data_IF_191352363205
#
_entry.id   IF_191352363205
#
_cell.length_a   1.000
_cell.length_b   1.000
_cell.length_c   1.000
_cell.angle_alpha   90.00
_cell.angle_beta   90.00
_cell.angle_gamma   90.00
#
_symmetry.space_group_name_H-M   'P 1'
#
loop_
_entity.id
_entity.type
_entity.pdbx_description
1 polymer ?
#
# COMPACT_ATOMS: atom_id res chain seq x y z
N UNK A 1 -8.89 67.05 68.05
CA UNK A 1 -7.98 66.00 67.71
C UNK A 1 -8.59 65.13 66.65
N UNK A 2 -7.76 64.68 65.83
CA UNK A 2 -7.72 64.02 64.76
C UNK A 2 -7.42 62.53 65.34
N UNK A 3 -7.57 61.18 64.45
CA UNK A 3 -7.52 59.91 64.57
C UNK A 3 -6.18 59.49 63.29
N UNK A 4 -5.96 58.12 63.16
CA UNK A 4 -5.67 57.23 62.03
C UNK A 4 -5.92 56.55 61.74
N UNK A 5 -6.06 56.45 60.24
CA UNK A 5 -6.84 54.67 60.14
C UNK A 5 -5.69 53.97 59.16
N UNK A 6 -5.04 52.93 59.28
CA UNK A 6 -4.05 52.05 58.66
C UNK A 6 -4.96 51.13 58.17
N UNK A 7 -4.43 50.75 56.81
CA UNK A 7 -4.98 49.56 55.91
C UNK A 7 -3.79 48.55 56.09
N UNK A 8 -3.84 47.26 56.33
CA UNK A 8 -2.69 46.44 56.38
C UNK A 8 -3.04 45.28 54.99
N UNK A 9 -2.59 45.14 53.93
CA UNK A 9 -3.04 44.21 52.95
C UNK A 9 -2.07 43.46 52.78
N UNK A 10 -2.82 42.03 53.08
CA UNK A 10 -1.83 40.74 53.04
C UNK A 10 -2.24 39.99 51.75
N UNK A 11 -1.45 39.11 51.58
CA UNK A 11 -2.04 37.69 50.39
C UNK A 11 -2.43 36.65 51.33
N UNK A 12 -3.52 36.07 50.54
CA UNK A 12 -3.81 34.65 51.21
C UNK A 12 -2.71 33.83 52.01
N UNK A 13 -2.01 34.05 51.40
CA UNK A 13 -0.22 33.04 52.14
C UNK A 13 -0.01 34.02 53.35
N UNK A 14 -0.25 34.78 53.33
CA UNK A 14 -0.06 35.68 54.29
C UNK A 14 1.64 36.82 53.88
N UNK A 15 1.69 37.27 52.79
CA UNK A 15 2.67 38.08 51.87
C UNK A 15 1.72 39.56 52.57
N UNK A 16 2.95 40.37 53.08
CA UNK A 16 2.67 41.89 52.28
C UNK A 16 2.36 42.59 50.91
N UNK A 17 1.17 42.74 50.80
CA UNK A 17 1.05 43.63 49.61
C UNK A 17 0.94 44.99 49.27
N UNK A 18 2.08 45.43 48.86
CA UNK A 18 2.37 46.54 48.02
C UNK A 18 1.79 47.20 46.58
N UNK A 19 1.16 48.26 45.98
CA UNK A 19 0.38 48.82 45.49
C UNK A 19 -0.94 48.19 45.34
N UNK A 20 -1.98 48.27 46.69
CA UNK A 20 -2.58 48.51 46.24
C UNK A 20 -3.62 49.67 46.57
N UNK A 21 -4.55 50.06 45.90
CA UNK A 21 -5.40 50.99 45.73
C UNK A 21 -6.22 51.35 46.97
N UNK A 22 -6.12 51.94 47.68
CA UNK A 22 -7.64 51.95 49.27
C UNK A 22 -8.55 53.38 48.80
N UNK A 23 -9.36 52.94 49.28
CA UNK A 23 -10.61 54.50 49.03
C UNK A 23 -10.72 54.13 50.76
N UNK A 24 -10.86 55.70 51.05
CA UNK A 24 -11.76 55.69 52.41
C UNK A 24 -12.85 56.44 52.67
N UNK A 25 -14.11 56.66 52.77
CA UNK A 25 -15.17 57.41 52.89
C UNK A 25 -15.43 57.70 54.68
N UNK A 26 -15.67 58.73 55.07
CA UNK A 26 -16.11 58.98 56.56
C UNK A 26 -17.97 59.32 56.25
N UNK A 27 -18.22 58.39 57.04
CA UNK A 27 -20.21 58.04 56.72
C UNK A 27 -20.79 59.30 56.88
N UNK A 28 -20.24 60.32 57.97
CA UNK A 28 -21.24 61.20 58.28
C UNK A 28 -21.06 62.42 57.21
N UNK A 29 -19.90 62.48 57.00
CA UNK A 29 -19.51 63.87 56.10
C UNK A 29 -19.45 63.63 54.17
N UNK A 30 -19.28 62.45 54.07
CA UNK A 30 -18.53 62.01 52.93
C UNK A 30 -16.93 62.40 52.54
N UNK A 31 -16.72 62.72 53.43
CA UNK A 31 -15.25 62.98 52.74
C UNK A 31 -14.23 61.49 52.68
N UNK A 32 -13.64 61.60 51.47
CA UNK A 32 -13.14 60.55 50.66
C UNK A 32 -11.59 61.27 50.70
N UNK A 33 -11.27 60.01 51.30
CA UNK A 33 -9.39 60.09 51.14
C UNK A 33 -8.85 58.84 50.32
N UNK A 34 -7.77 58.65 49.61
CA UNK A 34 -7.55 57.79 48.57
C UNK A 34 -5.76 57.57 49.22
N UNK A 35 -5.58 56.16 49.26
CA UNK A 35 -3.92 55.59 49.41
C UNK A 35 -3.61 54.30 48.67
N UNK A 36 -2.21 54.59 48.53
CA UNK A 36 -1.94 52.88 48.31
C UNK A 36 -0.96 52.30 49.05
N UNK A 37 -1.12 50.95 49.12
CA UNK A 37 -0.20 50.42 50.23
C UNK A 37 1.18 50.57 49.31
N UNK A 38 2.38 51.07 50.75
CA UNK A 38 3.94 51.24 50.24
C UNK A 38 4.54 49.40 50.44
N UNK A 39 5.71 49.29 50.11
CA UNK A 39 6.45 47.91 50.82
C UNK A 39 6.46 47.25 51.64
N UNK A 40 6.06 47.31 52.59
CA UNK A 40 5.57 47.22 53.89
C UNK A 40 4.27 46.59 53.91
N UNK A 41 2.91 47.00 52.32
CA UNK A 41 2.18 46.70 52.37
C UNK A 41 1.02 47.51 53.35
N UNK A 42 1.17 49.08 53.96
CA UNK A 42 0.08 49.42 54.47
C UNK A 42 0.12 50.84 53.84
N UNK A 43 -1.11 51.17 53.88
CA UNK A 43 -1.45 52.46 53.50
C UNK A 43 -2.21 53.21 54.62
N UNK A 44 -1.88 54.47 55.04
CA UNK A 44 -1.54 55.36 56.29
C UNK A 44 -2.05 56.93 55.65
N UNK A 45 -3.78 56.53 56.36
CA UNK A 45 -4.60 57.88 56.69
C UNK A 45 -3.97 58.65 57.87
N UNK A 46 -3.43 59.42 57.90
CA UNK A 46 -3.37 60.42 59.12
C UNK A 46 -4.10 61.69 59.25
N UNK A 47 -4.22 61.91 60.23
CA UNK A 47 -4.91 63.09 60.90
C UNK A 47 -6.24 63.40 59.77
N UNK A 48 -6.84 62.59 60.04
CA UNK A 48 -8.64 62.37 60.01
C UNK A 48 -9.36 62.40 60.58
N UNK A 49 -11.03 62.95 60.44
CA UNK A 49 -11.59 63.39 61.21
C UNK A 49 -12.44 62.06 61.84
N UNK A 50 -12.55 61.87 63.24
CA UNK A 50 -12.97 60.72 64.31
C UNK A 50 -14.46 60.32 63.82
N UNK A 51 -14.75 59.14 63.65
CA UNK A 51 -16.07 58.75 63.11
C UNK A 51 -16.12 57.69 62.46
N UNK A 52 -16.88 56.99 61.82
CA UNK A 52 -17.34 55.71 61.01
C UNK A 52 -17.21 56.33 59.74
N UNK A 53 -15.86 55.07 58.97
CA UNK A 53 -15.32 55.26 58.02
C UNK A 53 -16.09 53.93 57.01
N UNK A 54 -15.98 53.61 55.99
CA UNK A 54 -16.30 52.45 54.64
C UNK A 54 -14.41 52.89 54.30
N UNK A 55 -14.31 51.45 54.35
CA UNK A 55 -13.30 50.99 53.42
C UNK A 55 -13.30 50.02 52.22
N UNK A 56 -13.19 50.68 51.27
CA UNK A 56 -12.85 50.14 49.95
C UNK A 56 -11.15 50.07 49.21
N UNK A 57 -11.09 48.72 48.86
CA UNK A 57 -10.14 48.37 47.74
C UNK A 57 -10.50 49.00 46.14
N UNK A 58 -9.70 50.01 45.84
CA UNK A 58 -10.49 50.31 44.21
C UNK A 58 -9.38 49.91 43.24
N UNK A 59 -8.63 49.34 43.74
CA UNK A 59 -7.37 48.17 42.64
C UNK A 59 -6.65 47.45 43.52
N UNK A 60 -6.20 46.33 43.05
CA UNK A 60 -5.96 45.23 43.59
C UNK A 60 -4.05 45.21 43.12
N UNK A 61 -3.26 44.90 43.76
CA UNK A 61 -1.88 44.71 42.94
C UNK A 61 -1.58 43.88 42.09
N UNK A 62 -1.29 43.83 41.17
CA UNK A 62 -0.75 43.44 39.75
C UNK A 62 -0.77 41.70 40.35
N UNK A 63 -1.42 40.88 40.01
CA UNK A 63 -1.15 39.15 40.24
C UNK A 63 -2.34 38.51 41.28
N UNK A 64 -3.16 39.53 41.48
CA UNK A 64 -4.30 39.34 42.80
C UNK A 64 -5.14 39.56 41.94
N UNK A 65 -6.41 39.36 43.09
CA UNK A 65 -7.95 39.26 43.05
C UNK A 65 -8.52 41.09 43.76
N UNK A 66 -8.89 41.49 42.92
CA UNK A 66 -9.43 43.19 43.84
C UNK A 66 -10.79 42.37 44.88
N UNK A 67 -10.01 42.81 46.52
CA UNK A 67 -11.43 42.45 47.19
C UNK A 67 -12.78 43.43 46.88
N UNK A 68 -14.03 43.10 46.20
CA UNK A 68 -14.98 43.70 46.75
C UNK A 68 -15.68 43.75 48.15
N UNK A 69 -15.73 43.72 49.27
CA UNK A 69 -15.79 43.67 50.26
C UNK A 69 -15.99 44.85 50.82
N UNK A 70 -16.52 45.12 52.00
CA UNK A 70 -16.57 46.97 52.58
C UNK A 70 -16.37 46.66 53.67
N UNK A 71 -15.37 47.11 54.19
CA UNK A 71 -14.94 46.93 55.67
C UNK A 71 -15.66 48.68 56.40
N UNK A 72 -15.56 48.36 57.57
CA UNK A 72 -15.79 49.59 58.78
C UNK A 72 -15.28 49.67 59.71
N UNK A 73 -14.55 51.29 59.85
CA UNK A 73 -13.96 51.13 61.31
C UNK A 73 -14.47 52.51 61.62
N UNK A 74 -14.13 52.27 63.09
CA UNK A 74 -14.39 53.51 63.68
C UNK A 74 -13.03 54.26 63.96
N UNK A 75 -12.98 55.76 63.68
CA UNK A 75 -11.26 56.04 63.84
C UNK A 75 -11.65 56.98 65.39
N UNK A 76 -10.86 56.77 66.51
CA UNK A 76 -10.92 57.16 67.57
C UNK A 76 -9.95 58.34 67.46
N UNK A 77 -10.15 59.62 68.47
CA UNK A 77 -8.66 60.52 68.57
C UNK A 77 -8.10 60.66 69.19
N UNK A 78 -6.85 60.51 68.46
CA UNK A 78 -5.29 60.42 69.32
C UNK A 78 -5.19 58.92 68.85
N UNK A 79 -5.86 57.98 67.64
CA UNK A 79 -5.59 56.52 67.95
C UNK A 79 -5.04 56.26 66.62
N UNK A 80 -4.73 54.96 66.26
CA UNK A 80 -4.29 54.27 65.09
C UNK A 80 -5.39 52.79 65.07
N UNK A 81 -6.47 52.82 64.18
CA UNK A 81 -7.23 51.73 63.55
C UNK A 81 -6.41 51.16 62.44
N UNK A 82 -6.54 49.75 62.98
CA UNK A 82 -5.73 48.77 61.63
C UNK A 82 -6.82 47.95 61.53
N UNK A 83 -6.77 48.09 59.87
CA UNK A 83 -7.63 47.02 59.26
C UNK A 83 -7.24 45.89 58.18
N UNK A 84 -7.05 45.08 58.21
CA UNK A 84 -6.37 43.67 57.33
C UNK A 84 -7.29 43.89 56.29
N UNK A 85 -7.11 43.84 55.31
CA UNK A 85 -7.32 43.11 54.03
C UNK A 85 -7.09 42.38 52.93
N UNK A 86 -7.61 40.85 52.65
CA UNK A 86 -6.59 40.00 51.96
C UNK A 86 -6.66 39.39 50.45
N UNK A 87 -6.22 39.74 50.15
CA UNK A 87 -6.47 39.33 48.38
C UNK A 87 -5.88 37.72 48.06
N UNK A 88 -6.28 37.27 47.43
CA UNK A 88 -6.50 35.98 46.87
C UNK A 88 -5.69 36.29 45.73
N UNK A 89 -4.59 35.27 45.04
CA UNK A 89 -3.90 35.41 44.03
C UNK A 89 -4.69 35.09 42.70
N UNK A 90 -4.19 35.61 41.59
CA UNK A 90 -5.11 34.84 40.22
C UNK A 90 -4.54 33.12 39.68
N UNK A 91 -5.30 32.58 39.70
CA UNK A 91 -4.70 31.76 38.93
C UNK A 91 -3.63 31.54 37.56
N UNK A 92 -3.71 30.58 37.59
CA UNK A 92 -3.17 30.03 36.25
C UNK A 92 -3.32 28.79 35.22
N UNK A 93 -3.32 28.52 34.49
CA UNK A 93 -4.00 27.46 33.55
C UNK A 93 -2.46 27.40 32.80
N UNK A 94 -2.31 25.94 32.90
CA UNK A 94 -1.46 25.61 31.74
C UNK A 94 -1.89 24.86 30.84
N UNK A 95 -2.13 24.13 29.46
CA UNK A 95 -2.27 22.92 28.80
C UNK A 95 -1.04 22.48 28.48
N UNK A 96 -1.22 21.11 28.49
CA UNK A 96 -0.33 20.12 27.93
C UNK A 96 -0.87 19.52 27.08
N UNK A 97 0.01 19.19 25.52
CA UNK A 97 -0.20 18.41 24.66
C UNK A 97 0.71 17.34 23.85
N UNK A 98 0.15 16.09 24.42
CA UNK A 98 1.11 14.98 24.03
C UNK A 98 0.81 14.16 22.48
N UNK A 99 1.41 13.82 22.29
CA UNK A 99 1.02 11.86 21.20
C UNK A 99 0.56 11.09 22.45
N UNK A 100 -0.27 10.53 21.91
CA UNK A 100 -0.97 9.59 22.88
C UNK A 100 -0.55 8.38 22.93
N UNK A 101 0.40 7.99 21.82
CA UNK A 101 1.20 6.52 22.02
C UNK A 101 2.37 6.65 22.27
N UNK A 102 3.28 7.96 22.10
CA UNK A 102 4.79 7.59 22.41
C UNK A 102 4.71 8.64 23.93
N UNK A 103 3.30 9.65 24.27
CA UNK A 103 3.86 10.41 25.35
C UNK A 103 4.99 11.39 25.31
N UNK A 104 5.42 11.10 23.84
CA UNK A 104 5.94 13.23 23.28
C UNK A 104 5.32 13.94 23.16
N UNK A 105 5.37 15.09 23.81
CA UNK A 105 5.45 16.75 23.55
C UNK A 105 4.80 16.80 22.81
N UNK A 106 4.01 17.58 22.01
CA UNK A 106 3.46 18.04 20.60
C UNK A 106 3.47 19.62 20.66
N UNK A 107 4.71 19.85 20.19
CA UNK A 107 4.69 21.86 20.12
C UNK A 107 3.77 22.13 18.72
N UNK A 108 3.33 23.56 18.70
CA UNK A 108 2.71 24.30 17.99
C UNK A 108 1.16 24.09 17.73
N UNK A 109 0.90 22.83 18.57
CA UNK A 109 -0.76 22.53 18.35
C UNK A 109 -1.37 23.94 18.50
N UNK A 110 -2.38 24.13 18.12
CA UNK A 110 -3.40 25.31 18.44
C UNK A 110 -4.71 24.62 19.09
N UNK A 111 -4.89 25.84 20.45
CA UNK A 111 -6.07 25.90 20.98
C UNK A 111 -6.62 27.18 21.19
N UNK A 112 -8.09 27.20 20.93
CA UNK A 112 -8.88 28.31 21.29
C UNK A 112 -9.56 28.38 22.85
N UNK A 113 -9.17 29.32 23.40
CA UNK A 113 -9.23 29.00 24.63
C UNK A 113 -10.31 30.21 25.08
N UNK A 114 -11.61 30.26 25.67
CA UNK A 114 -12.67 30.85 26.03
C UNK A 114 -12.54 30.71 27.67
N UNK A 115 -12.90 31.95 28.01
CA UNK A 115 -14.19 32.05 29.52
C UNK A 115 -15.33 32.90 29.76
N UNK A 116 -16.13 32.08 30.31
CA UNK A 116 -17.37 32.15 29.80
C UNK A 116 -17.79 32.89 28.88
N UNK A 117 -17.63 31.80 27.90
CA UNK A 117 -17.95 31.91 26.64
C UNK A 117 -17.41 33.19 25.81
N UNK A 118 -16.86 33.90 26.13
CA UNK A 118 -16.07 35.03 25.96
C UNK A 118 -14.78 34.40 25.66
N UNK A 119 -14.23 34.52 23.62
CA UNK A 119 -12.67 33.85 23.35
C UNK A 119 -11.74 34.77 24.05
N UNK A 120 -10.76 34.54 24.32
CA UNK A 120 -9.51 35.05 24.55
C UNK A 120 -8.64 34.86 23.55
N UNK A 121 -8.70 34.22 22.68
CA UNK A 121 -7.92 34.13 21.39
C UNK A 121 -7.51 32.70 21.12
N UNK A 122 -6.44 32.60 20.18
CA UNK A 122 -5.72 31.38 20.10
C UNK A 122 -4.34 30.93 20.39
N UNK A 123 -4.15 30.14 20.93
CA UNK A 123 -2.91 30.24 21.38
C UNK A 123 -2.03 28.50 21.02
N UNK A 124 -0.62 28.66 21.11
CA UNK A 124 0.27 27.45 20.09
C UNK A 124 0.95 27.02 21.31
N UNK A 125 1.01 25.96 21.31
CA UNK A 125 2.09 24.87 22.42
C UNK A 125 3.41 25.47 22.06
N UNK A 126 4.48 25.45 22.68
CA UNK A 126 5.62 25.70 22.91
C UNK A 126 6.23 24.30 22.25
N UNK A 127 7.63 24.45 22.44
CA UNK A 127 8.65 23.16 22.47
C UNK A 127 8.36 22.07 23.19
N UNK A 128 7.94 22.68 24.49
CA UNK A 128 7.44 21.41 25.37
C UNK A 128 6.11 20.79 25.49
N UNK A 129 5.64 21.17 24.28
CA UNK A 129 3.94 21.30 24.16
C UNK A 129 3.28 21.80 25.00
N UNK A 130 3.51 23.02 25.52
CA UNK A 130 2.76 23.87 26.36
C UNK A 130 2.35 25.03 26.16
N UNK A 131 1.43 25.20 26.70
CA UNK A 131 0.37 26.30 26.98
C UNK A 131 0.31 27.03 28.65
N UNK A 132 1.00 28.07 28.71
CA UNK A 132 0.91 29.42 30.03
C UNK A 132 0.50 30.41 29.72
N UNK A 133 -0.80 30.19 30.64
CA UNK A 133 -1.31 31.54 31.04
C UNK A 133 -1.58 32.03 32.55
N UNK A 134 -1.18 33.21 32.74
CA UNK A 134 -0.69 33.24 34.50
C UNK A 134 -1.79 34.77 34.64
N UNK A 135 -1.82 34.78 35.89
CA UNK A 135 -2.48 36.11 36.07
C UNK A 135 -4.25 36.41 35.25
N UNK A 136 -4.90 35.12 35.63
CA UNK A 136 -6.57 34.89 34.82
C UNK A 136 -7.10 35.15 35.76
N UNK A 137 -8.20 35.55 35.46
CA UNK A 137 -9.69 35.96 36.34
C UNK A 137 -10.30 35.09 36.58
N UNK A 138 -10.86 34.72 37.93
CA UNK A 138 -11.53 33.36 38.07
C UNK A 138 -13.07 33.65 36.87
N UNK A 139 -12.97 31.88 36.87
CA UNK A 139 -14.25 31.72 35.63
C UNK A 139 -14.06 30.40 35.27
N UNK A 140 -14.85 30.03 34.49
CA UNK A 140 -15.21 28.66 33.82
C UNK A 140 -14.40 29.21 32.46
N UNK A 141 -13.31 28.43 32.22
CA UNK A 141 -12.31 28.19 31.02
C UNK A 141 -12.39 27.14 30.07
N UNK A 142 -12.70 27.22 28.77
CA UNK A 142 -12.83 26.08 27.63
C UNK A 142 -11.72 26.39 26.64
N UNK A 143 -11.21 25.05 26.81
CA UNK A 143 -10.16 25.00 25.83
C UNK A 143 -10.45 23.70 25.09
N UNK A 144 -10.14 23.84 23.57
CA UNK A 144 -10.41 23.31 22.60
C UNK A 144 -9.43 23.13 21.41
N UNK A 145 -8.95 22.07 21.03
CA UNK A 145 -8.23 22.61 20.13
C UNK A 145 -8.48 22.29 18.70
N UNK A 146 -8.06 23.56 17.70
CA UNK A 146 -8.36 23.91 16.30
C UNK A 146 -7.21 23.60 15.30
N UNK A 147 -6.30 23.10 15.56
CA UNK A 147 -5.28 22.66 14.63
C UNK A 147 -4.52 21.57 15.21
N UNK A 148 -3.49 20.75 14.45
CA UNK A 148 -2.61 20.05 14.69
C UNK A 148 -1.91 20.15 13.63
N UNK A 149 -0.71 19.30 13.91
CA UNK A 149 0.45 18.74 12.67
C UNK A 149 -0.23 18.10 11.67
N UNK A 150 0.20 17.74 10.77
CA UNK A 150 0.24 17.10 9.79
C UNK A 150 -0.03 15.65 9.84
N UNK A 151 0.83 14.78 11.15
CA UNK A 151 1.01 13.50 11.63
C UNK A 151 -0.18 13.50 12.31
N UNK A 152 -0.37 13.96 12.81
CA UNK A 152 -1.65 13.63 14.11
C UNK A 152 -3.27 13.73 13.80
N UNK A 153 -3.94 13.31 14.19
CA UNK A 153 -5.15 13.60 14.35
C UNK A 153 -5.77 14.26 15.51
N UNK A 154 -6.66 15.26 14.97
CA UNK A 154 -7.56 16.42 15.64
C UNK A 154 -8.51 15.96 16.52
N UNK A 155 -8.00 16.50 17.83
CA UNK A 155 -8.95 15.93 18.86
C UNK A 155 -9.78 17.50 19.02
N UNK A 156 -10.65 17.91 18.61
CA UNK A 156 -11.19 18.85 18.91
C UNK A 156 -12.42 18.45 20.09
N UNK A 157 -11.98 17.82 20.68
CA UNK A 157 -13.55 17.55 21.84
C UNK A 157 -12.84 18.42 23.12
N UNK A 158 -13.56 19.46 23.57
CA UNK A 158 -13.07 20.91 24.44
C UNK A 158 -13.13 20.28 25.63
N UNK A 159 -12.09 20.61 27.03
CA UNK A 159 -12.60 20.48 28.06
C UNK A 159 -12.51 21.46 28.80
N UNK A 160 -12.81 21.95 29.88
CA UNK A 160 -13.57 22.56 30.84
C UNK A 160 -12.97 22.27 32.32
N UNK A 161 -12.80 24.25 32.88
CA UNK A 161 -12.07 24.02 34.22
C UNK A 161 -12.42 25.13 34.42
N UNK A 162 -12.60 25.35 36.39
CA UNK A 162 -13.19 26.04 36.58
C UNK A 162 -11.53 26.58 37.45
N UNK A 163 -11.14 27.77 37.68
CA UNK A 163 -10.27 28.74 37.95
C UNK A 163 -11.20 29.39 39.19
N UNK A 164 -10.62 29.04 40.26
CA UNK A 164 -10.45 29.93 41.74
C UNK A 164 -9.61 30.99 42.20
N UNK A 165 -9.44 32.21 42.72
CA UNK A 165 -8.39 32.63 43.50
C UNK A 165 -7.79 31.46 44.32
N UNK A 166 -6.48 32.08 44.57
CA UNK A 166 -5.19 31.06 44.92
C UNK A 166 -5.46 29.29 44.71
N UNK A 167 -5.92 28.96 43.74
CA UNK A 167 -5.48 27.99 42.94
C UNK A 167 -4.43 27.00 42.13
N UNK A 168 -3.32 28.48 42.32
CA UNK A 168 -2.39 28.26 41.64
C UNK A 168 -2.42 28.21 40.30
N UNK A 169 -1.77 27.27 39.70
CA UNK A 169 -1.54 26.80 37.71
C UNK A 169 -2.18 25.82 37.97
N UNK A 170 -3.65 25.46 37.51
CA UNK A 170 -4.27 23.96 37.09
C UNK A 170 -3.76 23.78 35.88
N UNK A 171 -4.04 22.55 35.50
CA UNK A 171 -3.19 21.79 34.73
C UNK A 171 -4.85 20.98 33.69
N UNK A 172 -4.76 21.14 32.34
CA UNK A 172 -5.26 19.95 31.39
C UNK A 172 -4.61 19.19 30.37
N UNK A 173 -4.78 18.46 30.42
CA UNK A 173 -3.52 17.63 28.84
C UNK A 173 -4.84 16.95 28.00
N UNK A 174 -3.91 16.70 26.71
CA UNK A 174 -4.66 16.25 25.44
C UNK A 174 -3.87 15.71 24.96
N UNK A 175 -4.47 14.94 24.71
CA UNK A 175 -3.87 13.85 23.82
C UNK A 175 -4.06 13.80 22.22
N UNK A 176 -3.51 13.83 21.16
CA UNK A 176 -3.75 13.19 19.74
C UNK A 176 -3.04 11.84 19.41
N UNK A 177 -3.73 11.13 18.42
CA UNK A 177 -3.37 9.87 17.86
C UNK A 177 -2.99 10.13 17.00
N UNK A 178 -1.70 9.55 16.41
CA UNK A 178 -1.30 9.62 15.30
C UNK A 178 -1.59 9.17 14.09
N UNK A 179 -1.89 9.48 13.11
CA UNK A 179 -2.42 9.35 11.13
C UNK A 179 -1.96 7.56 11.15
N UNK A 180 -2.72 6.88 10.92
CA UNK A 180 -2.37 5.53 10.49
C UNK A 180 -1.84 5.57 9.14
N UNK A 181 -1.45 4.78 9.07
CA UNK A 181 -0.37 3.48 7.56
C UNK A 181 -1.12 2.66 7.22
N UNK A 182 -0.84 2.53 5.93
CA UNK A 182 -1.07 1.03 5.30
C UNK A 182 0.61 0.31 4.46
N UNK A 183 0.93 -0.58 5.32
CA UNK A 183 2.09 -1.47 4.96
C UNK A 183 1.61 -2.82 3.94
N UNK A 184 1.93 -2.90 2.76
CA UNK A 184 1.58 -3.39 1.55
C UNK A 184 3.22 -4.54 0.97
N UNK A 185 2.67 -5.99 1.23
CA UNK A 185 3.37 -6.65 0.76
C UNK A 185 2.76 -7.55 -0.16
N UNK A 186 3.29 -7.53 -1.36
CA UNK A 186 3.38 -8.28 -2.44
C UNK A 186 4.04 -9.27 -2.95
N UNK A 187 3.89 -10.72 -2.97
CA UNK A 187 5.11 -11.88 -2.70
C UNK A 187 4.33 -12.83 -4.26
N UNK A 188 5.33 -13.80 -4.61
CA UNK A 188 4.63 -14.80 -5.26
C UNK A 188 4.48 -16.19 -3.96
N UNK A 189 3.44 -16.46 -4.71
CA UNK A 189 2.32 -17.75 -3.89
C UNK A 189 3.13 -18.69 -3.97
N UNK A 190 4.36 -19.18 -4.21
CA UNK A 190 5.04 -20.77 -4.09
C UNK A 190 5.99 -20.22 -3.64
N UNK A 191 7.09 -19.08 -3.76
CA UNK A 191 8.38 -18.93 -3.76
C UNK A 191 8.33 -18.05 -2.55
N UNK A 192 6.96 -17.37 -1.96
CA UNK A 192 7.33 -15.98 -1.27
C UNK A 192 8.00 -15.13 -1.61
N UNK A 193 8.71 -15.51 -2.32
CA UNK A 193 9.65 -13.86 -2.89
C UNK A 193 9.10 -12.67 -3.07
N UNK A 194 9.75 -11.44 -3.05
CA UNK A 194 9.46 -10.31 -3.10
C UNK A 194 8.76 -10.17 -4.64
N UNK A 195 8.04 -9.30 -5.03
CA UNK A 195 7.33 -9.05 -5.87
C UNK A 195 6.71 -7.75 -6.36
N UNK A 196 8.02 -7.13 -7.42
CA UNK A 196 7.89 -5.52 -7.53
C UNK A 196 6.75 -5.08 -9.08
N UNK A 197 6.64 -4.00 -8.61
CA UNK A 197 6.02 -3.68 -10.25
C UNK A 197 4.51 -4.14 -10.26
N UNK A 198 3.69 -4.75 -9.20
CA UNK A 198 2.09 -5.10 -8.89
C UNK A 198 1.86 -3.04 -8.83
N UNK A 199 0.97 -3.26 -9.41
CA UNK A 199 -0.19 -1.68 -9.81
C UNK A 199 -0.87 -1.96 -8.39
N UNK A 200 -1.49 -0.83 -7.41
CA UNK A 200 -2.89 -1.28 -6.27
C UNK A 200 -3.41 0.03 -6.44
N UNK A 201 -4.51 -0.20 -6.60
CA UNK A 201 -5.86 1.05 -6.38
C UNK A 201 -5.75 1.35 -4.56
N UNK A 202 -5.85 2.22 -4.22
CA UNK A 202 -6.06 2.13 -2.45
C UNK A 202 -7.19 3.95 -2.75
N UNK A 203 -8.28 3.30 -1.67
CA UNK A 203 -9.21 4.48 -1.70
C UNK A 203 -10.18 4.11 -0.53
N UNK A 204 -9.91 5.49 0.38
CA UNK A 204 -10.78 5.63 1.31
C UNK A 204 -12.48 5.65 0.70
N UNK A 205 -12.79 4.37 1.37
CA UNK A 205 -14.70 4.41 1.31
C UNK A 205 -15.21 5.40 1.65
N UNK A 206 -16.20 5.90 0.50
CA UNK A 206 -17.29 7.10 1.14
C UNK A 206 -16.19 8.56 1.53
N UNK A 207 -14.88 8.27 0.52
CA UNK A 207 -14.09 9.67 1.08
C UNK A 207 -13.49 9.88 -0.91
N UNK A 208 -12.83 11.09 -0.64
CA UNK A 208 -11.92 11.25 -1.76
C UNK A 208 -10.57 10.64 -2.22
N UNK A 209 -10.24 10.27 -1.03
CA UNK A 209 -8.60 9.99 -1.32
C UNK A 209 -8.60 8.55 -2.55
N UNK A 210 -8.48 8.18 -3.70
CA UNK A 210 -8.11 7.46 -4.68
C UNK A 210 -6.63 7.70 -5.33
N UNK A 211 -6.14 6.65 -5.20
CA UNK A 211 -4.67 6.60 -5.57
C UNK A 211 -3.83 5.64 -6.09
N UNK A 212 -3.13 5.33 -7.51
CA UNK A 212 -2.77 4.15 -7.48
C UNK A 212 -0.90 4.21 -7.39
N UNK A 213 -0.64 3.07 -6.96
CA UNK A 213 0.62 2.66 -6.43
C UNK A 213 1.35 1.20 -6.83
N UNK A 214 2.89 1.41 -7.13
CA UNK A 214 3.40 0.39 -7.41
C UNK A 214 4.52 0.06 -6.65
N UNK A 215 4.32 -1.64 -6.29
CA UNK A 215 5.49 -1.57 -5.58
C UNK A 215 6.80 -1.75 -5.79
N UNK A 216 7.53 -1.49 -4.66
CA UNK A 216 8.89 -1.39 -5.12
C UNK A 216 9.95 -2.65 -5.34
N UNK A 217 11.25 -2.60 -5.35
CA UNK A 217 12.50 -3.48 -5.36
C UNK A 217 11.78 -4.74 -3.92
N UNK A 218 11.32 -4.26 -3.08
CA UNK A 218 10.82 -5.44 -2.10
C UNK A 218 9.48 -5.41 -2.20
N UNK A 219 8.66 -5.34 -2.96
CA UNK A 219 7.53 -5.67 -3.38
C UNK A 219 6.72 -4.96 -2.32
N UNK A 220 7.12 -3.73 -1.68
CA UNK A 220 6.43 -3.18 -1.12
C UNK A 220 5.67 -1.73 -1.04
N UNK A 221 4.95 -1.43 -0.55
CA UNK A 221 4.26 -0.15 -0.70
C UNK A 221 3.73 0.77 0.85
N UNK A 222 4.69 1.84 1.02
CA UNK A 222 4.00 1.86 2.58
C UNK A 222 3.39 3.38 2.23
N UNK A 223 2.21 3.25 3.11
CA UNK A 223 1.84 4.78 2.90
C UNK A 223 1.52 5.72 4.81
N UNK A 224 1.53 6.62 4.86
CA UNK A 224 1.79 7.17 5.70
C UNK A 224 0.71 8.52 5.97
N UNK A 225 0.42 8.80 7.14
CA UNK A 225 -0.56 9.98 7.44
C UNK A 225 -1.76 9.95 6.76
N UNK A 226 -2.77 8.94 6.64
CA UNK A 226 -3.67 8.63 6.36
C UNK A 226 -4.52 8.84 6.97
N UNK A 227 -5.86 9.17 6.34
CA UNK A 227 -7.21 10.13 7.37
C UNK A 227 -7.86 8.46 8.22
N UNK A 228 -7.91 8.13 8.99
CA UNK A 228 -8.77 7.11 9.62
C UNK A 228 -9.83 6.91 9.03
N UNK A 229 -10.19 5.23 8.19
CA UNK A 229 -11.66 4.76 8.01
C UNK A 229 -11.23 3.73 7.10
N UNK A 230 -12.13 3.78 6.55
CA UNK A 230 -12.46 2.31 5.70
C UNK A 230 -11.57 2.61 4.50
N UNK A 231 -10.50 1.96 4.17
CA UNK A 231 -9.68 1.84 3.07
C UNK A 231 -9.93 0.58 2.32
N UNK A 232 -10.27 0.60 0.70
CA UNK A 232 -10.61 -0.71 -0.24
C UNK A 232 -9.02 -0.52 -0.87
N UNK A 233 -8.53 -1.99 -1.43
CA UNK A 233 -7.60 -2.08 -1.90
C UNK A 233 -7.50 -3.15 -2.52
N UNK A 234 -7.10 -3.25 -4.20
CA UNK A 234 -7.73 -3.53 -5.11
C UNK A 234 -6.10 -3.67 -6.43
N UNK A 235 -6.08 -4.58 -6.70
CA UNK A 235 -4.90 -5.03 -7.59
C UNK A 235 -5.54 -4.57 -8.61
N UNK A 236 -4.63 -3.61 -9.65
CA UNK A 236 -4.92 -3.57 -11.13
C UNK A 236 -4.37 -3.67 -12.06
N UNK A 237 -3.11 -4.42 -11.81
CA UNK A 237 -1.93 -4.60 -12.57
C UNK A 237 -0.55 -5.93 -11.80
N UNK A 238 -0.95 -7.41 -12.13
CA UNK A 238 -0.05 -7.88 -11.53
C UNK A 238 1.14 -7.59 -11.87
N UNK A 239 2.89 -8.16 -11.83
CA UNK A 239 4.18 -7.91 -12.47
C UNK A 239 4.03 -9.05 -13.93
N UNK A 240 4.94 -8.74 -14.82
CA UNK A 240 4.60 -9.53 -15.62
C UNK A 240 5.19 -11.05 -15.70
N UNK A 241 4.64 -12.06 -16.19
CA UNK A 241 4.93 -13.70 -15.64
C UNK A 241 4.16 -13.83 -14.70
N UNK A 242 3.01 -12.81 -14.19
CA UNK A 242 1.96 -13.03 -12.83
C UNK A 242 0.43 -13.31 -13.27
N UNK A 243 -0.26 -13.47 -12.91
CA UNK A 243 -1.69 -14.14 -12.90
C UNK A 243 -2.14 -12.87 -12.21
N UNK A 244 -3.16 -11.96 -12.42
CA UNK A 244 -3.82 -11.11 -11.39
C UNK A 244 -4.35 -11.76 -10.32
N UNK A 245 -4.31 -10.70 -9.17
CA UNK A 245 -5.44 -11.22 -7.92
C UNK A 245 -6.34 -10.33 -8.03
N UNK A 246 -7.79 -11.10 -9.08
CA UNK A 246 -8.93 -9.74 -8.56
C UNK A 246 -9.67 -9.46 -7.46
N UNK A 247 -9.32 -10.40 -6.64
CA UNK A 247 -9.34 -10.00 -4.98
C UNK A 247 -9.49 -8.78 -4.43
N UNK A 248 -10.31 -8.01 -4.19
CA UNK A 248 -10.59 -6.50 -3.27
C UNK A 248 -10.59 -6.43 -1.79
N UNK A 249 -9.87 -6.08 -1.00
CA UNK A 249 -9.91 -5.91 0.55
C UNK A 249 -10.11 -4.73 0.57
N UNK A 250 -11.34 -4.64 2.04
CA UNK A 250 -11.48 -3.57 2.80
C UNK A 250 -11.07 -4.06 3.80
N UNK A 251 -10.25 -3.03 4.75
CA UNK A 251 -10.21 -3.02 6.36
C UNK A 251 -10.58 -1.59 6.36
N UNK A 252 -10.53 -1.23 7.68
CA UNK A 252 -10.54 -0.35 9.01
C UNK A 252 -9.53 0.46 9.53
N UNK A 253 -8.67 1.22 9.47
CA UNK A 253 -7.49 1.68 10.08
C UNK A 253 -8.41 3.04 10.81
N UNK A 254 -7.86 2.93 12.09
CA UNK A 254 -7.54 4.02 13.07
C UNK A 254 -6.49 4.59 13.27
N UNK A 255 -7.20 5.75 14.17
CA UNK A 255 -5.17 6.13 14.54
C UNK A 255 -4.18 5.33 15.61
N UNK A 256 -3.44 5.45 15.61
CA UNK A 256 -1.92 5.14 15.90
C UNK A 256 -1.79 3.68 15.60
N UNK A 257 -2.69 3.23 14.59
CA UNK A 257 -2.53 1.80 14.23
C UNK A 257 -1.62 1.60 12.68
N UNK A 258 -1.31 0.79 11.90
CA UNK A 258 -0.61 0.56 10.41
C UNK A 258 -1.61 -0.60 10.23
N UNK A 259 -1.96 -0.58 8.82
CA UNK A 259 -2.55 -2.05 8.39
C UNK A 259 -1.65 -2.73 7.94
N UNK A 260 -1.74 -4.01 8.09
CA UNK A 260 -0.79 -4.65 7.20
C UNK A 260 -1.59 -5.62 6.28
N UNK A 261 -1.37 -5.56 4.81
CA UNK A 261 -1.58 -6.56 3.69
C UNK A 261 -0.43 -7.24 2.96
N UNK A 262 -1.09 -8.43 2.97
CA UNK A 262 0.25 -9.49 2.44
C UNK A 262 -1.27 -10.02 0.90
N UNK A 263 -0.33 -9.70 -0.06
CA UNK A 263 -1.29 -9.91 -1.64
C UNK A 263 -0.03 -10.99 -2.35
N UNK A 264 -0.67 -11.84 -2.30
CA UNK A 264 0.24 -12.92 -3.39
C UNK A 264 -0.35 -13.13 -5.19
N UNK A 265 1.02 -13.64 -5.97
CA UNK A 265 0.02 -13.97 -7.42
C UNK A 265 0.95 -14.91 -7.74
N UNK A 266 0.13 -15.42 -8.40
CA UNK A 266 0.60 -17.04 -8.95
C UNK A 266 1.31 -17.13 -10.50
N UNK A 267 2.44 -17.21 -11.12
CA UNK A 267 3.30 -17.28 -11.96
C UNK A 267 2.18 -17.93 -13.39
N UNK A 268 2.23 -17.03 -14.09
CA UNK A 268 1.72 -17.82 -15.36
C UNK A 268 2.50 -19.33 -15.92
N UNK A 269 1.66 -20.42 -16.25
CA UNK A 269 1.62 -21.45 -16.78
C UNK A 269 3.22 -21.31 -17.83
N UNK A 270 4.00 -22.40 -17.67
CA UNK A 270 4.53 -22.56 -19.20
C UNK A 270 4.20 -23.83 -19.92
N UNK A 271 4.80 -23.81 -21.26
CA UNK A 271 4.56 -24.97 -21.85
C UNK A 271 5.70 -25.45 -22.77
N UNK A 272 5.99 -26.60 -22.62
CA UNK A 272 7.44 -27.20 -23.18
C UNK A 272 6.80 -28.11 -23.78
N UNK A 273 7.21 -28.17 -25.65
CA UNK A 273 6.88 -28.92 -26.56
C UNK A 273 8.27 -29.73 -26.46
N UNK A 274 8.61 -31.25 -26.95
CA UNK A 274 9.63 -32.36 -26.97
C UNK A 274 9.31 -33.31 -28.51
N UNK A 275 10.16 -32.41 -29.33
CA UNK A 275 9.80 -33.28 -31.00
C UNK A 275 10.70 -34.41 -31.02
N UNK A 276 10.32 -35.57 -31.01
CA UNK A 276 11.40 -36.53 -31.11
C UNK A 276 11.27 -37.62 -32.43
N UNK A 277 12.50 -37.94 -32.99
CA UNK A 277 12.99 -39.08 -33.71
C UNK A 277 12.10 -40.83 -32.92
N UNK A 278 11.13 -41.27 -33.79
CA UNK A 278 10.76 -42.34 -32.61
C UNK A 278 11.31 -43.96 -32.74
N UNK A 279 12.46 -43.55 -33.37
CA UNK A 279 13.50 -45.04 -33.34
C UNK A 279 14.54 -44.57 -32.58
N UNK A 280 15.13 -43.38 -32.69
CA UNK A 280 16.55 -42.75 -31.89
C UNK A 280 16.25 -42.15 -30.38
N UNK A 281 15.05 -41.63 -30.59
CA UNK A 281 14.69 -40.83 -29.22
C UNK A 281 15.24 -39.25 -29.40
N UNK A 282 16.42 -38.85 -30.47
CA UNK A 282 16.89 -37.55 -30.30
C UNK A 282 16.08 -36.94 -30.92
N UNK A 283 16.18 -35.36 -30.58
CA UNK A 283 15.05 -34.47 -30.33
C UNK A 283 15.60 -34.15 -32.36
N UNK A 284 14.44 -33.51 -32.60
CA UNK A 284 13.86 -33.14 -34.05
C UNK A 284 13.79 -31.96 -34.43
N UNK A 285 14.41 -30.80 -34.87
CA UNK A 285 14.39 -29.45 -35.19
C UNK A 285 13.67 -29.21 -36.24
N UNK A 286 12.81 -28.36 -37.03
CA UNK A 286 12.19 -28.14 -37.84
C UNK A 286 11.26 -28.49 -37.96
N UNK A 287 10.14 -28.73 -37.42
CA UNK A 287 8.76 -29.26 -36.99
C UNK A 287 7.94 -27.77 -36.49
N UNK A 288 6.97 -27.82 -37.35
CA UNK A 288 6.40 -26.96 -36.79
C UNK A 288 5.01 -26.89 -36.99
N UNK A 289 4.45 -26.09 -35.00
CA UNK A 289 3.30 -26.63 -34.54
C UNK A 289 2.48 -25.07 -34.14
N UNK A 290 1.43 -25.73 -34.28
CA UNK A 290 0.23 -24.68 -33.99
C UNK A 290 -0.49 -25.17 -32.92
N UNK A 291 -0.19 -24.30 -31.45
CA UNK A 291 -0.85 -24.24 -30.59
C UNK A 291 -1.67 -22.63 -30.10
N UNK A 292 -3.19 -23.25 -29.79
CA UNK A 292 -4.00 -22.19 -29.87
C UNK A 292 -4.71 -22.97 -28.46
N UNK A 293 -5.05 -21.78 -27.64
CA UNK A 293 -6.16 -21.67 -26.67
C UNK A 293 -7.60 -21.97 -27.15
N UNK A 294 -8.43 -23.30 -27.00
CA UNK A 294 -9.47 -23.77 -27.29
C UNK A 294 -10.87 -22.89 -26.59
N UNK A 295 -10.39 -22.00 -25.52
CA UNK A 295 -11.48 -21.36 -25.47
C UNK A 295 -11.64 -19.65 -25.89
N UNK A 296 -10.54 -19.16 -26.43
CA UNK A 296 -10.18 -17.99 -27.16
C UNK A 296 -10.35 -18.21 -28.88
N UNK A 297 -10.04 -19.61 -29.64
CA UNK A 297 -10.00 -19.75 -30.88
C UNK A 297 -9.75 -18.77 -31.79
N UNK A 298 -9.44 -17.75 -31.13
CA UNK A 298 -8.90 -16.83 -32.22
C UNK A 298 -7.49 -16.17 -32.51
N UNK A 299 -6.84 -16.89 -31.57
CA UNK A 299 -5.46 -16.50 -31.38
C UNK A 299 -4.57 -17.58 -31.52
N UNK A 300 -3.62 -18.29 -31.96
CA UNK A 300 -2.75 -19.35 -31.98
C UNK A 300 -1.21 -18.55 -32.18
N UNK A 301 -0.26 -19.76 -32.05
CA UNK A 301 1.11 -18.85 -31.61
C UNK A 301 1.35 -20.46 -32.82
N UNK A 302 2.36 -20.18 -33.97
CA UNK A 302 3.11 -20.97 -34.66
C UNK A 302 4.74 -20.68 -34.35
N UNK A 303 4.76 -21.85 -34.14
CA UNK A 303 6.25 -21.82 -33.60
C UNK A 303 6.80 -23.39 -33.84
N UNK A 304 8.31 -23.57 -34.62
CA UNK A 304 9.34 -24.07 -34.54
C UNK A 304 9.98 -24.46 -34.14
N UNK A 305 10.40 -25.94 -33.95
CA UNK A 305 11.02 -27.36 -33.03
C UNK A 305 12.37 -26.42 -33.15
N UNK A 306 13.09 -26.19 -32.24
CA UNK A 306 15.13 -25.88 -32.04
C UNK A 306 15.32 -26.82 -32.15
N UNK A 307 17.29 -26.34 -32.41
CA UNK A 307 17.64 -27.59 -32.19
C UNK A 307 18.24 -29.12 -31.83
N UNK A 308 17.36 -28.71 -30.69
CA UNK A 308 16.98 -30.21 -29.76
C UNK A 308 15.98 -30.65 -29.65
N UNK A 309 15.11 -30.01 -30.64
CA UNK A 309 13.39 -30.39 -31.08
C UNK A 309 12.93 -29.91 -30.09
N UNK A 310 12.83 -28.63 -29.20
CA UNK A 310 12.09 -28.24 -28.22
C UNK A 310 11.20 -26.88 -28.77
N UNK A 311 10.31 -26.67 -28.08
CA UNK A 311 9.34 -25.65 -28.29
C UNK A 311 9.11 -25.27 -26.60
N UNK A 312 9.92 -23.79 -26.29
CA UNK A 312 9.82 -23.36 -24.81
C UNK A 312 8.68 -22.15 -24.41
N UNK A 313 7.47 -21.99 -24.44
CA UNK A 313 6.58 -20.96 -24.02
C UNK A 313 6.31 -20.46 -22.70
N UNK A 314 6.33 -19.20 -22.28
CA UNK A 314 6.37 -18.72 -21.21
C UNK A 314 4.72 -17.46 -21.02
N UNK A 315 4.26 -17.40 -19.83
CA UNK A 315 3.14 -16.10 -19.97
C UNK A 315 2.27 -16.38 -20.67
N UNK A 316 2.10 -17.91 -21.01
CA UNK A 316 0.94 -18.46 -20.92
C UNK A 316 -0.57 -18.07 -20.17
N UNK A 317 -2.14 -18.14 -20.93
CA UNK A 317 -2.69 -17.88 -19.46
C UNK A 317 -3.19 -19.17 -18.98
N UNK A 318 -4.08 -19.38 -18.14
CA UNK A 318 -4.28 -21.18 -17.94
C UNK A 318 -5.29 -21.59 -18.48
N UNK A 319 -5.52 -22.66 -18.81
CA UNK A 319 -6.73 -22.84 -19.87
C UNK A 319 -6.18 -24.41 -20.79
N UNK A 320 -7.25 -25.02 -21.82
CA UNK A 320 -7.15 -26.00 -22.91
C UNK A 320 -6.41 -25.28 -24.33
N UNK A 321 -5.05 -26.21 -24.24
CA UNK A 321 -4.74 -25.35 -25.12
C UNK A 321 -4.83 -26.53 -26.64
N UNK A 322 -4.84 -26.64 -27.97
CA UNK A 322 -4.73 -27.27 -28.75
C UNK A 322 -3.43 -27.18 -29.37
N UNK A 323 -2.77 -28.44 -29.66
CA UNK A 323 -1.24 -28.43 -30.39
C UNK A 323 -1.42 -29.39 -31.26
N UNK A 324 -1.08 -28.99 -32.61
CA UNK A 324 -0.96 -29.89 -34.06
C UNK A 324 -0.18 -29.52 -34.82
N UNK A 325 0.32 -30.63 -35.24
CA UNK A 325 2.02 -30.90 -36.01
C UNK A 325 1.54 -29.63 -37.52
N UNK A 326 1.61 -29.12 -37.87
CA UNK A 326 1.32 -28.34 -38.95
C UNK A 326 2.64 -28.57 -40.11
N UNK A 327 3.79 -28.48 -40.18
CA UNK A 327 4.94 -29.78 -40.82
C UNK A 327 6.34 -30.25 -40.25
N UNK A 328 6.27 -31.74 -40.73
CA UNK A 328 7.26 -32.52 -40.13
C UNK A 328 8.70 -31.79 -40.42
N UNK A 329 9.55 -32.50 -39.64
CA UNK A 329 10.81 -32.09 -40.44
C UNK A 329 11.00 -32.93 -41.33
N UNK A 330 12.20 -32.39 -42.55
CA UNK A 330 12.40 -33.43 -43.53
C UNK A 330 12.53 -34.49 -43.55
N UNK A 331 11.99 -35.88 -44.19
CA UNK A 331 12.62 -36.93 -44.11
C UNK A 331 11.43 -37.42 -43.13
N UNK A 332 10.77 -36.90 -42.37
CA UNK A 332 9.56 -37.65 -41.33
C UNK A 332 8.39 -37.47 -41.70
N UNK A 333 7.28 -38.49 -41.08
CA UNK A 333 5.86 -38.06 -41.50
C UNK A 333 5.48 -37.65 -40.41
N UNK A 334 4.27 -36.62 -41.12
CA UNK A 334 3.77 -35.58 -40.08
C UNK A 334 2.97 -36.30 -39.07
N UNK A 335 2.89 -35.68 -37.96
CA UNK A 335 1.65 -36.46 -36.90
C UNK A 335 0.50 -35.76 -36.90
N UNK A 336 -0.56 -35.93 -37.36
CA UNK A 336 -1.99 -35.42 -37.85
C UNK A 336 -2.87 -35.91 -36.64
N UNK A 337 -2.42 -35.94 -35.57
CA UNK A 337 -3.32 -35.78 -34.42
C UNK A 337 -3.27 -34.94 -33.68
N UNK A 338 -4.36 -34.36 -33.41
CA UNK A 338 -4.48 -33.01 -32.45
C UNK A 338 -3.97 -33.67 -30.76
N UNK A 339 -3.44 -32.72 -29.96
CA UNK A 339 -3.23 -33.00 -28.55
C UNK A 339 -3.72 -31.87 -27.84
N UNK A 340 -4.56 -32.39 -26.72
CA UNK A 340 -5.21 -31.29 -25.83
C UNK A 340 -4.10 -31.15 -24.85
N UNK A 341 -3.78 -29.86 -24.38
CA UNK A 341 -3.14 -29.75 -22.77
C UNK A 341 -3.37 -28.74 -22.11
N UNK A 342 -3.52 -29.28 -21.10
CA UNK A 342 -4.45 -28.41 -19.80
C UNK A 342 -2.88 -27.49 -18.93
N UNK A 343 -3.43 -26.55 -19.18
CA UNK A 343 -2.06 -25.23 -18.05
C UNK A 343 -2.58 -24.99 -17.49
N UNK A 344 -2.34 -24.91 -16.13
CA UNK A 344 -2.70 -24.74 -14.45
C UNK A 344 -1.86 -23.29 -14.12
N UNK A 345 -2.43 -22.40 -13.86
CA UNK A 345 -1.80 -21.53 -12.95
C UNK A 345 -0.36 -22.16 -12.48
N UNK A 346 1.06 -21.58 -12.18
CA UNK A 346 2.34 -21.91 -11.31
C UNK A 346 2.91 -22.96 -12.32
N UNK A 347 2.08 -23.88 -13.17
CA UNK A 347 3.15 -25.33 -13.43
C UNK A 347 3.40 -25.06 -14.91
N UNK A 348 4.39 -25.68 -14.76
CA UNK A 348 5.18 -26.19 -15.83
C UNK A 348 4.55 -27.41 -16.56
N UNK A 349 4.30 -27.14 -17.98
CA UNK A 349 3.92 -28.67 -18.92
C UNK A 349 4.43 -29.07 -19.69
N UNK A 350 4.60 -30.55 -20.21
CA UNK A 350 5.35 -30.74 -21.21
C UNK A 350 4.62 -31.98 -22.14
N UNK A 351 4.83 -31.60 -23.13
CA UNK A 351 4.18 -32.46 -24.38
C UNK A 351 5.22 -33.31 -25.32
N UNK A 352 5.40 -34.70 -25.43
CA UNK A 352 6.53 -35.43 -26.25
C UNK A 352 5.67 -35.89 -26.93
N UNK A 353 6.02 -35.41 -28.57
CA UNK A 353 5.47 -35.83 -29.64
C UNK A 353 6.53 -36.78 -30.88
N UNK A 354 6.64 -37.62 -31.34
CA UNK A 354 6.97 -38.91 -31.70
C UNK A 354 7.13 -38.25 -33.30
N UNK A 355 8.00 -38.13 -34.26
CA UNK A 355 7.47 -38.84 -35.86
C UNK A 355 8.64 -39.82 -35.85
N UNK A 356 7.92 -40.74 -37.32
CA UNK A 356 8.50 -41.71 -37.70
C UNK A 356 9.52 -41.19 -39.16
N UNK A 357 10.15 -41.93 -39.16
CA UNK A 357 10.98 -41.51 -40.60
C UNK A 357 9.68 -42.34 -41.47
N UNK A 358 10.09 -41.34 -42.92
CA UNK A 358 9.71 -41.96 -43.98
C UNK A 358 10.64 -43.15 -44.57
N UNK A 359 9.87 -44.12 -44.57
CA UNK A 359 11.00 -45.24 -45.24
C UNK A 359 11.15 -44.84 -46.48
N UNK A 360 11.97 -46.43 -47.01
CA UNK A 360 13.12 -46.12 -48.37
C UNK A 360 12.81 -47.69 -49.04
N UNK A 361 13.20 -47.74 -49.94
CA UNK A 361 12.93 -48.75 -51.13
C UNK A 361 13.34 -49.00 -51.89
N UNK A 362 13.90 -50.01 -52.00
CA UNK A 362 15.53 -50.73 -52.50
C UNK A 362 14.27 -51.90 -53.36
N UNK A 363 14.71 -52.06 -54.92
CA UNK A 363 15.10 -53.05 -55.77
C UNK A 363 16.24 -53.39 -56.68
N UNK A 364 16.48 -55.03 -55.98
CA UNK A 364 17.40 -55.55 -56.77
C UNK A 364 17.02 -56.44 -57.83
N UNK A 365 17.65 -55.71 -59.01
CA UNK A 365 17.56 -56.44 -60.53
C UNK A 365 18.20 -57.53 -60.69
N UNK A 366 17.97 -58.77 -60.76
CA UNK A 366 18.83 -59.59 -61.40
C UNK A 366 18.37 -60.45 -62.63
N UNK A 367 19.75 -60.69 -62.92
CA UNK A 367 19.22 -61.70 -64.56
C UNK A 367 18.47 -63.54 -63.76
N UNK A 368 17.33 -64.49 -64.47
CA UNK A 368 16.33 -65.08 -64.03
C UNK A 368 17.82 -66.20 -64.10
N UNK A 369 18.43 -66.39 -64.74
CA UNK A 369 19.59 -67.88 -65.25
C UNK A 369 20.46 -67.40 -64.24
N UNK A 370 21.22 -66.58 -64.65
CA UNK A 370 22.51 -67.10 -63.67
C UNK A 370 22.59 -66.09 -62.42
N UNK A 371 21.64 -65.45 -62.27
CA UNK A 371 21.64 -64.00 -61.11
C UNK A 371 22.54 -63.40 -60.57
N UNK A 372 22.95 -62.64 -61.78
CA UNK A 372 23.96 -61.42 -61.56
C UNK A 372 23.06 -60.24 -61.95
N UNK A 373 23.36 -59.11 -61.18
CA UNK A 373 23.33 -57.90 -61.42
C UNK A 373 22.78 -57.56 -62.93
N UNK A 374 21.54 -56.89 -62.94
CA UNK A 374 21.06 -55.91 -64.35
C UNK A 374 20.74 -54.41 -64.06
N UNK A 375 21.87 -54.58 -64.95
CA UNK A 375 21.25 -52.84 -65.13
C UNK A 375 21.05 -52.09 -65.98
N UNK A 376 20.13 -50.78 -65.67
CA UNK A 376 19.17 -50.28 -66.88
C UNK A 376 18.01 -50.56 -66.95
N UNK A 377 17.85 -51.43 -66.49
CA UNK A 377 15.95 -51.66 -66.20
C UNK A 377 15.26 -50.48 -65.47
N UNK A 378 14.61 -49.76 -66.49
CA UNK A 378 13.52 -49.48 -65.34
C UNK A 378 12.20 -49.59 -64.47
N UNK A 379 12.06 -49.57 -63.48
CA UNK A 379 11.19 -49.78 -62.68
C UNK A 379 10.15 -48.17 -62.94
N UNK A 380 8.56 -48.27 -62.79
CA UNK A 380 7.17 -47.74 -62.60
C UNK A 380 6.93 -47.49 -60.94
N UNK A 381 7.35 -47.00 -59.96
CA UNK A 381 6.62 -47.39 -58.52
C UNK A 381 5.66 -46.53 -57.97
N UNK A 382 4.25 -46.87 -58.09
CA UNK A 382 3.02 -45.95 -57.88
C UNK A 382 2.56 -46.66 -56.32
N UNK A 383 2.06 -45.24 -55.60
CA UNK A 383 1.54 -45.74 -54.10
C UNK A 383 0.11 -46.37 -54.60
N UNK A 384 -0.66 -46.72 -54.24
CA UNK A 384 -1.92 -47.52 -54.80
C UNK A 384 -3.18 -46.44 -54.67
N UNK A 385 -2.83 -45.29 -53.63
CA UNK A 385 -4.01 -44.36 -53.11
C UNK A 385 -3.00 -42.89 -53.59
N UNK A 386 -2.47 -43.09 -54.44
CA UNK A 386 -1.82 -41.68 -55.14
C UNK A 386 -2.08 -41.90 -56.59
N UNK A 387 -2.02 -40.72 -57.54
CA UNK A 387 -1.55 -40.82 -58.98
C UNK A 387 -0.66 -40.89 -59.82
N UNK A 388 0.56 -40.14 -58.54
CA UNK A 388 1.86 -39.98 -58.75
C UNK A 388 2.44 -41.28 -59.08
N UNK A 389 3.44 -41.14 -60.31
CA UNK A 389 3.81 -42.24 -60.40
C UNK A 389 5.28 -41.70 -60.65
N UNK A 390 6.53 -42.75 -60.22
CA UNK A 390 7.82 -42.17 -60.04
C UNK A 390 8.49 -43.47 -60.64
N UNK A 391 9.30 -42.73 -61.41
CA UNK A 391 10.20 -43.81 -62.11
C UNK A 391 11.66 -44.10 -61.34
N UNK A 392 12.01 -45.59 -61.99
CA UNK A 392 13.36 -45.07 -60.83
C UNK A 392 13.97 -46.07 -62.06
N UNK A 393 15.84 -46.54 -62.40
CA UNK A 393 16.46 -47.10 -63.31
C UNK A 393 17.14 -47.68 -62.32
N UNK A 394 17.90 -49.09 -62.52
CA UNK A 394 18.57 -50.06 -61.69
C UNK A 394 20.43 -49.53 -62.59
N UNK A 395 21.04 -49.38 -61.25
CA UNK A 395 22.49 -49.42 -61.53
C UNK A 395 23.76 -50.38 -61.89
N UNK A 396 24.96 -50.16 -61.81
CA UNK A 396 25.67 -51.25 -62.19
C UNK A 396 25.69 -52.79 -61.70
N UNK A 397 24.92 -52.36 -60.39
CA UNK A 397 24.68 -53.15 -59.52
C UNK A 397 23.37 -53.86 -59.53
N UNK A 398 22.81 -53.20 -60.23
CA UNK A 398 21.32 -54.13 -60.53
C UNK A 398 20.09 -53.29 -59.75
N UNK A 399 20.80 -52.37 -58.91
CA UNK A 399 20.53 -51.87 -57.37
C UNK A 399 19.41 -50.19 -58.51
N UNK A 400 18.02 -50.16 -57.65
CA UNK A 400 17.38 -48.42 -57.71
C UNK A 400 17.45 -48.20 -56.32
N UNK A 401 17.33 -47.50 -55.94
CA UNK A 401 17.06 -46.62 -54.44
C UNK A 401 15.77 -45.62 -54.48
N UNK A 402 14.68 -45.51 -53.90
CA UNK A 402 13.67 -44.54 -53.20
C UNK A 402 13.43 -44.25 -52.19
N UNK A 403 14.28 -42.84 -51.86
CA UNK A 403 14.27 -42.45 -50.27
C UNK A 403 13.19 -41.34 -50.14
N UNK A 404 12.72 -41.50 -48.91
CA UNK A 404 11.76 -40.60 -48.33
C UNK A 404 10.39 -40.90 -48.69
N UNK A 405 9.84 -42.12 -49.06
CA UNK A 405 8.77 -42.56 -49.28
C UNK A 405 7.65 -42.26 -48.42
N UNK A 406 6.78 -42.04 -48.92
CA UNK A 406 5.17 -41.88 -47.82
C UNK A 406 4.79 -42.99 -47.20
N UNK A 407 4.42 -43.40 -45.92
CA UNK A 407 4.43 -44.67 -45.48
C UNK A 407 2.84 -45.36 -46.43
N UNK A 408 3.05 -46.67 -47.20
CA UNK A 408 1.61 -46.80 -47.56
C UNK A 408 2.02 -48.31 -48.38
N UNK A 409 1.22 -48.72 -49.57
CA UNK A 409 1.08 -49.48 -50.20
C UNK A 409 1.82 -49.33 -51.17
N UNK A 410 2.57 -50.07 -52.18
CA UNK A 410 3.36 -49.72 -53.90
C UNK A 410 2.83 -50.37 -53.98
N UNK A 411 2.65 -50.41 -55.77
CA UNK A 411 2.84 -51.02 -56.88
C UNK A 411 3.81 -50.74 -57.97
N UNK A 412 4.60 -51.53 -58.11
CA UNK A 412 6.10 -51.90 -58.77
C UNK A 412 5.71 -52.89 -60.33
N UNK A 413 6.38 -52.49 -61.56
CA UNK A 413 6.27 -53.09 -62.63
C UNK A 413 8.00 -52.58 -63.17
N UNK A 414 8.14 -53.45 -64.46
CA UNK A 414 9.36 -53.07 -64.81
C UNK A 414 8.59 -52.25 -66.39
N UNK A 415 8.91 -50.96 -66.41
CA UNK A 415 8.55 -50.50 -67.58
C UNK A 415 9.41 -50.34 -68.93
N UNK A 416 10.93 -50.79 -68.73
CA UNK A 416 11.49 -50.92 -69.88
C UNK A 416 12.72 -52.12 -69.58
N UNK A 417 13.39 -52.64 -70.41
CA UNK A 417 14.54 -53.40 -70.05
C UNK A 417 16.04 -53.33 -71.25
N UNK A 418 16.88 -53.81 -70.79
CA UNK A 418 17.69 -53.46 -71.67
C UNK A 418 18.10 -53.98 -73.01
N UNK A 419 19.08 -54.10 -73.76
CA UNK A 419 18.87 -55.25 -74.81
C UNK A 419 19.61 -56.71 -74.68
N UNK A 420 18.55 -57.60 -75.10
CA UNK A 420 18.65 -59.27 -74.85
C UNK A 420 17.87 -59.46 -73.58
N UNK A 421 16.98 -58.70 -72.62
CA UNK A 421 16.16 -59.21 -71.23
C UNK A 421 14.81 -59.29 -71.99
N UNK A 422 14.34 -59.80 -71.28
CA UNK A 422 12.41 -60.18 -72.08
C UNK A 422 11.91 -59.18 -70.43
N UNK A 423 10.85 -58.12 -70.84
CA UNK A 423 10.34 -57.32 -69.92
C UNK A 423 8.87 -58.35 -68.80
N UNK A 424 9.32 -58.17 -67.37
CA UNK A 424 8.53 -58.88 -66.90
C UNK A 424 7.54 -57.65 -66.41
N UNK A 425 6.21 -58.29 -67.30
CA UNK A 425 5.09 -57.85 -67.10
C UNK A 425 4.20 -57.51 -65.60
N UNK A 426 4.70 -58.40 -64.91
CA UNK A 426 4.20 -58.53 -63.53
C UNK A 426 4.40 -57.58 -62.40
N UNK A 427 2.79 -57.11 -62.09
CA UNK A 427 3.17 -55.97 -60.88
C UNK A 427 3.77 -56.73 -59.57
N UNK A 428 4.44 -56.08 -58.86
CA UNK A 428 4.27 -56.54 -57.28
C UNK A 428 3.71 -55.36 -56.34
N UNK A 429 3.33 -55.77 -55.16
CA UNK A 429 3.05 -55.13 -54.29
C UNK A 429 3.96 -55.24 -52.91
N UNK A 430 4.04 -53.77 -52.43
CA UNK A 430 5.18 -54.01 -50.94
C UNK A 430 4.33 -52.79 -50.33
N UNK A 431 4.29 -53.16 -48.75
CA UNK A 431 3.69 -52.47 -47.97
C UNK A 431 4.64 -52.22 -47.16
#
# INVERSE_FOLDING_TARGET
PYGNLMVKKYSDSGMQLPGAAIRIEHIESGAVYTGETNYAGTAVFTEIKPGAYRIQEIAAPAGYIKSDEVYTATVISGDTVEIPIVNEEKPGLRVIKYDSKTHEALPNISFEISKDAQSLGTFQTDEFGEILLTDLEPGTYLVKEVATDSSHIINSTPQQIELEGSDGILELIFFNDQKPGIHLVKLDSTTLEPLPNARFRIELVGGTFSKEYTTDANGEIDLTDLEPGAYKVTEQAAPDGYLIDDATRVIQINGNENAQFVFTNTQKPSFRLVKLDSYSGLGLAGATFRIARIEDGSHYLDRVTDTKGEINISDLEPGIYSVVEMDAPEGYVKDSREYHVELFPGQNSELVVSNDRMPNLEILKTDAITGKPVAGVTFTVKRVDSSTLTTVTSDGNGRCYLEKLMPGVYEIWEQSVPDGYLLNEAHQMIT
#
